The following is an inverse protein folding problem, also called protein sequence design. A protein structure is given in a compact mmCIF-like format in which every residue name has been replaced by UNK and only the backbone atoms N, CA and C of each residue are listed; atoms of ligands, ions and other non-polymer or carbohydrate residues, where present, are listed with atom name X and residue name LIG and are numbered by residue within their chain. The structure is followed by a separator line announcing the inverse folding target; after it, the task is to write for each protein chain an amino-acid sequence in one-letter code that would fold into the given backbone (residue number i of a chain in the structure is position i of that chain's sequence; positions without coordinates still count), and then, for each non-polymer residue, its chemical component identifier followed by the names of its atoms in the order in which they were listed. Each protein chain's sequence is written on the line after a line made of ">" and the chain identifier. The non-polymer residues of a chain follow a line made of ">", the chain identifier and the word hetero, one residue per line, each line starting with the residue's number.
data_IF_051096768030
#
_entry.id   IF_051096768030
#
_cell.length_a   1.000
_cell.length_b   1.000
_cell.length_c   1.000
_cell.angle_alpha   90.00
_cell.angle_beta   90.00
_cell.angle_gamma   90.00
#
_symmetry.space_group_name_H-M   'P 1'
#
loop_
_entity.id
_entity.type
_entity.pdbx_description
1 polymer ?
#
# COMPACT_ATOMS: atom_id res chain seq x y z
N UNK A 1 -8.65 -6.22 0.35
CA UNK A 1 -6.74 -6.38 -0.47
C UNK A 1 -6.21 -7.50 0.25
N UNK A 2 -5.61 -7.44 1.25
CA UNK A 2 -5.13 -8.19 1.92
C UNK A 2 -5.02 -9.61 2.92
N UNK A 3 -6.65 -9.50 3.07
CA UNK A 3 -7.51 -10.37 3.68
C UNK A 3 -8.00 -11.50 1.98
N UNK A 4 -7.76 -11.63 1.12
CA UNK A 4 -7.55 -11.54 -0.20
C UNK A 4 -6.76 -12.88 -0.36
N UNK A 5 -5.45 -13.13 0.12
CA UNK A 5 -4.19 -13.67 0.27
C UNK A 5 -3.76 -13.73 -1.50
N UNK A 6 -4.09 -12.34 -2.25
CA UNK A 6 -3.74 -12.42 -3.62
C UNK A 6 -3.35 -10.76 -4.36
N UNK A 7 -1.81 -10.83 -3.95
CA UNK A 7 -0.90 -9.81 -3.64
C UNK A 7 -1.34 -8.99 -5.59
N UNK A 8 -1.73 -9.72 -6.38
CA UNK A 8 -2.13 -9.15 -7.68
C UNK A 8 -2.89 -7.85 -7.50
N UNK A 9 -4.42 -8.13 -6.58
CA UNK A 9 -5.18 -6.85 -6.38
C UNK A 9 -4.74 -6.18 -5.56
N UNK A 10 -3.31 -6.47 -4.67
CA UNK A 10 -2.70 -4.72 -4.72
C UNK A 10 -2.04 -3.83 -5.80
N UNK A 11 -1.11 -4.88 -6.38
CA UNK A 11 -1.04 -4.17 -7.91
C UNK A 11 -2.23 -3.59 -8.57
N UNK A 12 -2.94 -3.88 -8.97
CA UNK A 12 -4.43 -3.95 -9.70
C UNK A 12 -4.77 -1.96 -9.23
N UNK A 13 -5.07 -2.20 -8.22
CA UNK A 13 -5.74 -0.93 -7.18
C UNK A 13 -4.97 0.01 -6.93
N UNK A 14 -3.27 0.00 -6.69
CA UNK A 14 -2.03 1.03 -6.72
C UNK A 14 -2.13 1.38 -8.31
N UNK A 15 -1.84 0.77 -9.15
CA UNK A 15 -2.09 1.07 -10.85
C UNK A 15 -3.42 1.89 -11.35
N UNK A 16 -4.42 1.25 -10.99
CA UNK A 16 -5.56 2.14 -11.49
C UNK A 16 -5.71 3.59 -10.46
N UNK A 17 -5.40 3.86 -9.36
CA UNK A 17 -5.48 5.14 -8.28
C UNK A 17 -4.21 5.92 -8.86
N UNK A 18 -2.76 5.46 -9.53
CA UNK A 18 -1.90 6.19 -10.16
C UNK A 18 -2.05 6.66 -11.40
N UNK A 19 -2.26 6.00 -12.23
CA UNK A 19 -3.42 6.43 -13.39
C UNK A 19 -4.75 7.29 -13.49
N UNK A 20 -5.40 7.26 -12.36
CA UNK A 20 -5.64 8.89 -11.92
C UNK A 20 -5.07 9.93 -11.61
N UNK A 21 -4.16 9.61 -11.05
CA UNK A 21 -3.80 10.49 -9.99
C UNK A 21 -2.77 11.10 -11.11
N UNK A 22 -2.42 10.23 -11.92
CA UNK A 22 -1.24 11.11 -13.26
C UNK A 22 -2.12 11.72 -14.01
N UNK A 23 -3.71 11.40 -14.13
CA UNK A 23 -4.39 12.29 -14.84
C UNK A 23 -4.65 13.71 -14.38
N UNK A 24 -4.95 13.65 -13.24
CA UNK A 24 -5.20 14.87 -12.61
C UNK A 24 -3.72 15.67 -12.46
N UNK A 25 -2.74 15.39 -13.50
CA UNK A 25 -1.04 16.08 -13.20
C UNK A 25 -0.19 16.26 -11.33
N UNK A 26 -0.82 14.84 -10.50
CA UNK A 26 0.26 14.38 -9.63
C UNK A 26 0.98 13.87 -10.17
N UNK A 27 2.50 13.58 -9.29
CA UNK A 27 3.67 13.04 -9.73
C UNK A 27 3.74 12.33 -8.40
N UNK A 28 3.02 12.49 -7.43
CA UNK A 28 3.80 11.66 -6.12
C UNK A 28 2.69 10.66 -5.37
N UNK A 29 2.40 9.76 -5.07
CA UNK A 29 1.20 9.49 -3.99
C UNK A 29 1.90 8.94 -2.16
N UNK A 30 1.43 9.53 -1.28
CA UNK A 30 1.83 8.77 0.18
C UNK A 30 1.44 7.30 -0.03
N UNK A 31 1.79 6.42 -0.64
CA UNK A 31 1.02 5.17 -0.52
C UNK A 31 2.35 4.76 -1.04
N UNK A 32 2.19 3.15 -0.55
CA UNK A 32 1.06 2.25 0.19
C UNK A 32 1.69 2.49 2.04
N UNK A 33 0.82 2.26 2.46
CA UNK A 33 0.84 2.07 4.47
C UNK A 33 1.88 0.58 4.34
N UNK A 34 3.01 0.73 4.55
CA UNK A 34 3.84 -0.43 4.83
C UNK A 34 4.19 -1.29 6.22
N UNK A 35 2.41 -0.67 6.96
CA UNK A 35 2.65 -0.98 8.66
C UNK A 35 2.14 -2.32 8.63
N UNK A 36 2.83 -3.02 9.51
CA UNK A 36 2.04 -4.47 9.89
C UNK A 36 1.09 -3.84 11.28
N UNK A 37 -0.49 -4.41 11.26
CA UNK A 37 -1.19 -4.32 12.02
C UNK A 37 -1.46 -5.29 13.47
N UNK A 38 0.22 -4.98 14.38
CA UNK A 38 0.09 -5.80 15.33
C UNK A 38 -0.61 -5.61 16.30
N UNK A 39 -1.00 -4.70 16.56
CA UNK A 39 -1.48 -4.14 17.89
C UNK A 39 -3.08 -3.51 17.65
N UNK A 40 -4.13 -4.70 18.00
CA UNK A 40 -5.55 -4.60 17.98
C UNK A 40 -6.21 -3.37 18.73
N UNK A 41 -5.35 -2.37 19.68
CA UNK A 41 -5.54 -1.45 20.53
C UNK A 41 -5.00 -0.31 19.61
N UNK A 42 -4.42 -0.09 18.32
CA UNK A 42 -3.83 0.51 17.26
C UNK A 42 -5.20 1.15 16.65
N UNK A 43 -5.70 2.44 17.06
CA UNK A 43 -7.14 3.31 16.37
C UNK A 43 -6.28 3.70 14.52
N UNK A 44 -5.04 4.29 14.54
CA UNK A 44 -4.63 5.03 13.71
C UNK A 44 -4.22 4.08 12.31
N UNK A 45 -3.76 3.24 12.39
CA UNK A 45 -3.13 1.94 11.21
C UNK A 45 -4.54 1.30 11.24
N UNK A 46 -5.15 0.21 11.99
CA UNK A 46 -5.94 -0.74 11.41
C UNK A 46 -6.50 -1.16 10.15
N UNK A 47 -7.34 -0.50 9.71
CA UNK A 47 -7.92 -1.46 8.21
C UNK A 47 -6.99 -0.93 7.11
N UNK A 48 -5.66 0.34 7.37
CA UNK A 48 -5.10 0.58 6.49
C UNK A 48 -3.78 0.15 5.93
N UNK A 49 -4.09 -0.71 6.88
CA UNK A 49 -2.32 -2.10 6.60
C UNK A 49 -3.08 -3.34 6.27
N UNK A 50 -2.39 -3.95 5.47
CA UNK A 50 -2.67 -4.85 4.45
C UNK A 50 -3.17 -6.46 5.68
N UNK A 51 -2.05 -6.74 6.78
CA UNK A 51 -2.26 -7.87 7.20
C UNK A 51 -1.73 -7.37 8.64
N UNK A 52 -1.98 -8.31 9.69
CA UNK A 52 -1.03 -8.70 10.79
C UNK A 52 0.14 -9.52 10.90
N UNK A 53 0.42 -9.91 9.37
CA UNK A 53 1.72 -11.16 9.09
C UNK A 53 2.20 -10.04 8.33
N UNK A 54 3.81 -9.81 8.68
CA UNK A 54 4.78 -9.01 7.95
C UNK A 54 5.12 -9.54 6.27
N UNK A 55 4.80 -10.98 6.67
CA UNK A 55 5.12 -11.77 5.30
C UNK A 55 4.09 -11.68 4.25
N UNK A 56 2.61 -11.00 4.59
CA UNK A 56 1.37 -10.67 3.71
C UNK A 56 1.78 -9.37 3.37
N UNK A 57 1.81 -8.50 4.70
CA UNK A 57 1.96 -7.04 4.36
C UNK A 57 3.22 -6.62 3.08
N UNK A 58 4.81 -7.42 3.28
CA UNK A 58 6.11 -7.14 2.27
C UNK A 58 5.31 -7.60 0.78
N UNK A 59 4.49 -8.63 0.56
CA UNK A 59 4.38 -8.96 -0.49
C UNK A 59 3.20 -8.02 -1.77
N UNK A 60 2.09 -7.26 -0.62
CA UNK A 60 1.30 -6.71 -0.82
C UNK A 60 1.54 -5.60 -1.29
N UNK A 61 2.50 -4.86 -0.22
CA UNK A 61 3.36 -3.40 -0.22
C UNK A 61 4.38 -3.48 -1.67
N UNK A 62 4.83 -4.65 -1.99
CA UNK A 62 5.88 -4.59 -2.79
C UNK A 62 4.88 -4.55 -4.08
N UNK A 63 4.23 -5.52 -4.32
CA UNK A 63 2.70 -5.07 -5.27
C UNK A 63 2.26 -3.71 -5.43
N UNK A 64 2.37 -3.09 -4.48
CA UNK A 64 1.48 -1.62 -4.74
C UNK A 64 2.94 -0.73 -5.21
N UNK A 65 3.25 -0.80 -4.69
CA UNK A 65 4.60 0.14 -5.18
C UNK A 65 5.37 0.18 -6.55
N UNK A 66 5.07 -1.49 -7.15
CA UNK A 66 5.46 -1.88 -8.70
C UNK A 66 3.88 -1.05 -9.62
N UNK A 67 2.59 -1.64 -8.50
CA UNK A 67 1.84 -0.85 -9.80
C UNK A 67 1.94 0.69 -9.48
N UNK A 68 2.02 1.79 -8.21
CA UNK A 68 2.51 2.69 -8.68
C UNK A 68 3.30 3.55 -9.41
N UNK A 69 4.96 2.68 -9.43
CA UNK A 69 5.33 3.15 -10.48
C UNK A 69 5.29 3.14 -11.83
N UNK A 70 4.37 1.49 -12.32
CA UNK A 70 3.68 1.56 -13.73
C UNK A 70 2.81 2.50 -13.98
N UNK A 71 2.17 2.82 -13.28
CA UNK A 71 1.14 4.16 -13.53
C UNK A 71 2.16 5.79 -13.59
N UNK A 72 3.65 6.21 -13.47
CA UNK A 72 4.12 6.94 -13.74
C UNK A 72 4.18 7.28 -12.07
N UNK A 73 3.90 7.29 -11.35
CA UNK A 73 3.73 8.09 -9.83
C UNK A 73 4.94 7.56 -8.98
N UNK A 74 5.08 8.47 -8.50
CA UNK A 74 6.52 7.85 -7.03
C UNK A 74 5.67 7.39 -5.75
N UNK A 75 5.53 6.67 -5.57
CA UNK A 75 5.08 5.81 -3.73
C UNK A 75 5.78 5.93 -3.08
N UNK A 76 5.00 6.23 -1.85
CA UNK A 76 5.96 6.39 -0.33
C UNK A 76 5.44 5.76 0.03
N UNK A 77 6.66 4.73 0.85
CA UNK A 77 6.27 3.85 2.07
C UNK A 77 6.53 4.39 2.90
N UNK A 78 5.43 4.30 4.15
CA UNK A 78 5.09 4.50 5.42
C UNK A 78 4.39 3.93 6.43
N UNK A 79 4.58 3.61 7.72
CA UNK A 79 5.53 4.87 8.10
C UNK A 79 6.78 4.53 9.20
N UNK A 80 7.74 5.01 8.58
CA UNK A 80 9.08 4.44 9.15
C UNK A 80 9.03 5.09 10.69
N UNK A 81 9.94 4.24 11.56
CA UNK A 81 10.23 3.09 11.63
C UNK A 81 9.19 1.75 11.33
N UNK A 82 7.75 1.91 11.62
CA UNK A 82 6.27 0.86 11.49
C UNK A 82 5.85 1.55 12.60
N UNK A 83 4.63 1.92 12.30
CA UNK A 83 2.81 2.42 13.27
C UNK A 83 2.34 1.53 13.53
N UNK A 84 2.23 0.76 12.97
CA UNK A 84 1.23 -0.86 13.04
C UNK A 84 1.41 -1.69 14.36
#
# INVERSE_FOLDING_TARGET
>A
IGSTGNSEYAFMAAKAIGEELKSLGFNLNFAPVADVFSNPKNKIIGRRAYSEDPSVVSEMVAQAVKGTKESGIIPVLKHFPGHG
#
